data_IF_125878747150
#
_entry.id   IF_125878747150
#
_cell.length_a   1.000
_cell.length_b   1.000
_cell.length_c   1.000
_cell.angle_alpha   90.00
_cell.angle_beta   90.00
_cell.angle_gamma   90.00
#
_symmetry.space_group_name_H-M   'P 1'
#
loop_
_entity.id
_entity.type
_entity.pdbx_description
1 polymer ?
#
# COMPACT_ATOMS: atom_id res chain seq x y z
N UNK A 1 15.87 -60.85 -20.46
CA UNK A 1 16.24 -60.29 -19.57
C UNK A 1 16.32 -59.04 -19.43
N UNK A 2 15.19 -58.28 -18.95
CA UNK A 2 14.61 -56.67 -19.02
C UNK A 2 15.24 -56.54 -17.70
N UNK A 3 15.86 -55.42 -17.54
CA UNK A 3 16.36 -54.88 -16.13
C UNK A 3 15.26 -53.78 -16.40
N UNK A 4 14.17 -53.48 -15.83
CA UNK A 4 13.45 -52.07 -15.31
C UNK A 4 14.35 -51.36 -14.43
N UNK A 5 14.78 -49.89 -14.63
CA UNK A 5 15.20 -49.22 -13.55
C UNK A 5 14.67 -48.30 -13.22
N UNK A 6 13.87 -48.59 -12.12
CA UNK A 6 12.83 -47.65 -11.70
C UNK A 6 13.63 -46.76 -10.85
N UNK A 7 13.25 -45.34 -11.22
CA UNK A 7 14.16 -44.21 -11.01
C UNK A 7 12.58 -43.70 -9.94
N UNK A 8 13.62 -43.50 -8.33
CA UNK A 8 12.87 -42.91 -7.52
C UNK A 8 12.90 -41.47 -7.64
N UNK A 9 11.73 -40.96 -7.87
CA UNK A 9 12.12 -39.13 -7.97
C UNK A 9 11.67 -39.21 -6.24
N UNK A 10 12.47 -38.43 -5.32
CA UNK A 10 12.33 -37.97 -4.49
C UNK A 10 12.46 -36.40 -4.57
N UNK A 11 10.83 -36.41 -3.67
CA UNK A 11 10.27 -35.26 -3.71
C UNK A 11 11.19 -34.01 -2.58
N UNK A 12 11.43 -33.02 -2.41
CA UNK A 12 11.76 -32.31 -1.88
C UNK A 12 11.17 -31.64 -1.19
N UNK A 13 10.16 -31.56 -0.53
CA UNK A 13 9.37 -30.63 0.81
C UNK A 13 10.51 -29.86 1.28
N UNK A 14 10.78 -28.42 0.31
CA UNK A 14 11.21 -27.52 1.12
C UNK A 14 10.00 -26.81 2.70
N UNK A 15 10.21 -27.11 3.59
CA UNK A 15 9.71 -26.52 4.56
C UNK A 15 10.26 -25.44 4.80
N UNK A 16 9.40 -24.32 4.44
CA UNK A 16 9.63 -22.80 4.55
C UNK A 16 9.34 -22.84 5.80
N UNK A 17 9.89 -21.98 7.24
CA UNK A 17 9.71 -21.75 8.38
C UNK A 17 8.57 -20.40 8.18
N UNK A 18 7.50 -20.94 8.73
CA UNK A 18 6.73 -20.29 9.19
C UNK A 18 6.51 -18.61 9.70
N UNK A 19 6.51 -17.53 8.78
CA UNK A 19 6.86 -16.35 9.43
C UNK A 19 6.08 -16.22 10.05
N UNK A 20 6.12 -15.41 11.68
CA UNK A 20 5.19 -15.16 12.48
C UNK A 20 4.47 -13.94 11.84
N UNK A 21 2.90 -13.78 12.00
CA UNK A 21 2.26 -12.86 11.84
C UNK A 21 2.79 -11.38 12.63
N UNK A 22 2.85 -10.16 11.46
CA UNK A 22 3.38 -9.02 11.94
C UNK A 22 2.50 -8.58 13.17
N UNK A 23 3.11 -7.74 14.10
CA UNK A 23 2.16 -7.48 15.56
C UNK A 23 1.13 -6.01 14.96
N UNK A 24 -0.13 -6.29 14.86
CA UNK A 24 -0.93 -5.14 14.37
C UNK A 24 -1.13 -3.75 15.33
N UNK A 25 -0.45 -3.91 16.69
CA UNK A 25 -0.16 -2.59 17.60
C UNK A 25 -2.21 -2.68 17.92
N UNK A 26 -2.31 -1.63 18.18
CA UNK A 26 -3.59 -0.77 18.71
C UNK A 26 -4.90 -0.95 17.18
N UNK A 27 -4.34 -1.67 15.61
CA UNK A 27 -5.49 -1.37 15.11
C UNK A 27 -5.65 -0.10 14.60
N UNK A 28 -5.44 1.20 15.05
CA UNK A 28 -5.43 2.24 14.69
C UNK A 28 -5.13 2.64 13.09
N UNK A 29 -5.75 3.27 12.55
CA UNK A 29 -5.32 3.77 11.01
C UNK A 29 -3.78 4.24 11.12
N UNK A 30 -3.70 5.07 11.62
CA UNK A 30 -2.32 5.82 11.93
C UNK A 30 -1.56 4.48 12.83
N UNK A 31 -1.70 4.29 13.40
CA UNK A 31 -0.27 3.08 13.72
C UNK A 31 -0.65 2.34 12.86
N UNK A 32 -1.38 1.09 11.74
CA UNK A 32 -0.78 0.44 10.59
C UNK A 32 -0.35 1.11 9.72
N UNK A 33 -0.81 2.75 9.23
CA UNK A 33 0.16 3.38 8.16
C UNK A 33 1.15 3.82 8.93
N UNK A 34 1.73 4.24 9.69
CA UNK A 34 3.03 4.33 10.17
C UNK A 34 4.12 2.96 10.33
N UNK A 35 3.26 2.00 10.43
CA UNK A 35 3.55 0.46 10.82
C UNK A 35 4.32 -0.02 9.07
N UNK A 36 3.56 0.53 8.32
CA UNK A 36 3.82 0.51 6.88
C UNK A 36 4.61 0.95 6.05
N UNK A 37 5.18 2.16 6.73
CA UNK A 37 6.14 3.04 6.09
C UNK A 37 7.54 2.46 6.40
N UNK A 38 7.21 2.26 7.94
CA UNK A 38 8.45 1.31 8.35
C UNK A 38 9.03 0.49 8.26
N UNK A 39 8.18 -0.61 7.86
CA UNK A 39 8.09 -1.96 6.84
C UNK A 39 8.76 -1.66 5.78
N UNK A 40 8.08 -0.67 4.72
CA UNK A 40 8.59 -0.44 3.71
C UNK A 40 9.77 0.21 3.41
N UNK A 41 10.09 0.94 4.54
CA UNK A 41 11.70 1.70 4.26
C UNK A 41 12.56 -0.02 4.59
N UNK A 42 12.40 -0.46 6.22
CA UNK A 42 13.11 -1.40 5.98
C UNK A 42 13.00 -2.83 4.68
N UNK A 43 12.68 -2.59 3.91
CA UNK A 43 12.59 -3.49 3.26
C UNK A 43 11.69 -5.04 3.54
N UNK A 44 11.09 -4.50 4.46
CA UNK A 44 9.87 -6.00 4.66
C UNK A 44 8.91 -5.04 4.01
N UNK A 45 8.46 -6.35 2.63
CA UNK A 45 7.36 -6.37 2.00
C UNK A 45 6.32 -7.02 2.58
N UNK A 46 6.55 -8.01 3.51
CA UNK A 46 5.28 -9.05 3.51
C UNK A 46 4.51 -8.18 4.70
N UNK A 47 5.77 -7.36 5.93
CA UNK A 47 4.73 -7.16 6.97
C UNK A 47 4.23 -5.97 6.50
N UNK A 48 4.40 -5.26 5.74
CA UNK A 48 4.25 -3.75 5.19
C UNK A 48 2.71 -3.92 4.83
N UNK A 49 3.00 -4.88 3.65
CA UNK A 49 1.84 -5.40 2.68
C UNK A 49 0.22 -5.74 3.79
N UNK A 50 1.03 -6.40 4.82
CA UNK A 50 -0.27 -6.80 6.24
C UNK A 50 -0.43 -5.77 6.99
N UNK A 51 0.32 -5.01 6.80
CA UNK A 51 0.01 -3.49 7.82
C UNK A 51 -1.24 -2.70 6.97
N UNK A 52 -0.90 -2.61 5.36
CA UNK A 52 -1.57 -2.26 4.75
C UNK A 52 -3.07 -2.50 4.57
N UNK A 53 -3.24 -4.08 4.18
CA UNK A 53 -4.46 -4.78 4.14
C UNK A 53 -5.23 -4.69 5.52
N UNK A 54 -4.82 -4.76 6.57
CA UNK A 54 -5.37 -4.43 7.81
C UNK A 54 -6.22 -3.28 7.74
N UNK A 55 -4.96 -1.80 7.61
CA UNK A 55 -5.50 -0.83 7.32
C UNK A 55 -7.22 -0.09 6.17
N UNK A 56 -6.47 -0.94 5.40
CA UNK A 56 -7.89 -0.94 4.45
C UNK A 56 -8.80 -1.39 4.79
N UNK A 57 -9.27 -2.72 5.13
CA UNK A 57 -10.06 -3.80 5.46
C UNK A 57 -11.16 -2.62 7.04
N UNK A 58 -10.07 -2.49 7.64
CA UNK A 58 -10.72 -1.55 8.83
C UNK A 58 -11.70 -0.12 8.39
N UNK A 59 -10.70 0.45 7.52
CA UNK A 59 -10.76 2.28 7.26
C UNK A 59 -11.88 2.14 5.80
N UNK A 60 -11.27 1.37 4.89
CA UNK A 60 -11.93 2.17 3.21
C UNK A 60 -13.15 2.16 3.11
N UNK A 61 -14.36 2.28 4.36
CA UNK A 61 -15.62 2.82 3.94
C UNK A 61 -15.98 3.78 4.71
N UNK A 62 -15.10 4.10 6.01
CA UNK A 62 -15.11 5.74 6.33
C UNK A 62 -14.30 6.61 5.80
N UNK A 63 -12.78 5.68 4.84
CA UNK A 63 -12.15 6.86 4.17
C UNK A 63 -12.94 7.24 2.78
N UNK A 64 -13.94 6.19 2.16
CA UNK A 64 -15.26 6.57 1.18
C UNK A 64 -15.60 7.59 1.55
N UNK A 65 -16.44 8.01 2.74
CA UNK A 65 -17.46 8.69 3.66
C UNK A 65 -16.76 10.25 3.23
N UNK A 66 -15.11 10.15 3.82
CA UNK A 66 -14.66 11.35 4.01
C UNK A 66 -14.04 12.31 2.80
N UNK A 67 -13.94 11.46 1.63
CA UNK A 67 -13.73 11.36 -0.08
C UNK A 67 -14.95 12.17 -0.67
N UNK A 68 -16.08 11.49 0.14
CA UNK A 68 -17.47 11.92 -1.22
C UNK A 68 -18.05 13.23 -0.20
N UNK A 69 -17.73 13.37 1.30
CA UNK A 69 -18.15 14.64 1.92
C UNK A 69 -17.56 16.00 1.32
N UNK A 70 -15.99 15.61 0.02
CA UNK A 70 -15.45 16.47 -0.23
C UNK A 70 -15.54 16.81 -1.87
N UNK A 71 -16.25 18.29 -1.88
CA UNK A 71 -15.87 18.14 -3.80
C UNK A 71 -14.67 19.14 -4.56
N UNK A 72 -13.68 19.97 -3.22
CA UNK A 72 -12.32 19.62 -4.07
C UNK A 72 -11.28 20.07 -2.37
N UNK A 73 -10.39 20.07 -2.69
CA UNK A 73 -9.57 20.27 -1.21
C UNK A 73 -9.43 22.39 -0.83
N UNK A 74 -9.49 22.62 0.31
CA UNK A 74 -9.51 24.08 0.16
C UNK A 74 -7.73 24.49 -0.22
N UNK A 75 -7.94 25.47 -0.78
CA UNK A 75 -6.70 26.07 -0.98
C UNK A 75 -5.62 26.32 0.10
N UNK A 76 -6.11 27.13 1.13
CA UNK A 76 -5.73 26.78 2.83
C UNK A 76 -6.32 26.18 3.54
N UNK A 77 -5.98 25.77 4.64
CA UNK A 77 -6.86 25.14 5.67
C UNK A 77 -5.87 25.16 7.16
N UNK A 78 -6.01 24.78 8.31
CA UNK A 78 -5.63 24.63 9.47
C UNK A 78 -4.84 23.07 9.27
N UNK A 79 -3.56 22.94 9.62
CA UNK A 79 -3.12 21.51 9.97
C UNK A 79 -4.28 20.93 10.31
N UNK A 80 -4.62 20.81 11.42
CA UNK A 80 -5.89 20.47 12.65
C UNK A 80 -7.09 19.93 11.43
N UNK A 81 -7.81 20.51 10.51
CA UNK A 81 -8.83 20.24 9.42
C UNK A 81 -8.29 19.59 9.03
N UNK A 82 -7.24 19.24 8.20
CA UNK A 82 -6.09 17.99 7.50
C UNK A 82 -6.23 16.89 8.34
N UNK A 83 -5.84 16.73 9.71
CA UNK A 83 -5.78 16.05 10.20
C UNK A 83 -7.57 15.34 10.51
N UNK A 84 -8.73 15.91 10.73
CA UNK A 84 -9.55 15.31 10.53
C UNK A 84 -10.24 14.22 9.64
N UNK A 85 -9.73 14.00 8.70
CA UNK A 85 -10.05 13.99 7.31
C UNK A 85 -9.17 11.92 7.89
N UNK A 86 -8.76 11.76 9.08
CA UNK A 86 -7.64 10.69 9.20
C UNK A 86 -7.88 9.61 8.74
N UNK A 87 -9.10 8.29 8.48
CA UNK A 87 -9.34 8.05 7.37
C UNK A 87 -9.04 7.71 6.24
N UNK A 88 -9.58 8.81 5.44
CA UNK A 88 -9.24 9.23 4.29
C UNK A 88 -7.46 9.52 3.55
N UNK A 89 -7.05 9.60 4.51
CA UNK A 89 -5.74 10.55 4.89
C UNK A 89 -4.72 8.91 5.13
N UNK A 90 -4.64 7.88 5.90
CA UNK A 90 -4.73 6.92 6.33
C UNK A 90 -5.06 5.97 5.02
N UNK A 91 -5.77 5.72 4.84
CA UNK A 91 -5.89 4.62 3.33
C UNK A 91 -5.30 4.83 2.03
N UNK A 92 -5.87 6.49 1.66
CA UNK A 92 -4.59 7.09 0.18
C UNK A 92 -3.26 6.83 0.86
N UNK A 93 -2.80 6.99 1.64
CA UNK A 93 -1.85 6.65 1.97
C UNK A 93 -1.07 5.24 2.22
N UNK A 94 -1.98 4.37 3.00
CA UNK A 94 -1.71 3.08 2.87
C UNK A 94 -1.83 2.37 1.38
N UNK A 95 -2.43 2.86 0.46
CA UNK A 95 -2.29 2.65 -1.00
C UNK A 95 -1.39 2.95 -1.97
N UNK A 96 -0.40 4.29 -1.62
CA UNK A 96 0.34 4.61 -2.25
C UNK A 96 1.81 3.81 -1.64
N UNK A 97 1.59 3.47 -0.37
CA UNK A 97 2.91 2.51 -0.07
C UNK A 97 2.92 1.03 -0.45
N UNK A 98 1.42 0.43 -0.63
CA UNK A 98 1.09 -0.81 -1.49
C UNK A 98 2.16 -0.78 -3.03
N UNK A 99 1.37 0.02 -3.73
CA UNK A 99 2.18 0.67 -5.09
C UNK A 99 3.83 0.34 -5.25
N UNK A 100 4.25 1.34 -4.08
CA UNK A 100 5.72 1.01 -3.96
C UNK A 100 6.30 0.05 -3.58
N UNK A 101 5.57 -0.82 -2.47
CA UNK A 101 6.20 -2.10 -2.16
C UNK A 101 5.59 -3.33 -3.23
N UNK A 102 4.65 -2.96 -4.18
CA UNK A 102 4.75 -3.83 -5.45
C UNK A 102 5.10 -3.43 -6.40
N UNK A 103 5.78 -2.31 -6.41
CA UNK A 103 6.76 -2.24 -7.66
C UNK A 103 8.07 -2.49 -7.28
N UNK A 104 9.13 -2.42 -5.76
CA UNK A 104 10.08 -3.13 -5.55
C UNK A 104 10.37 -4.68 -5.38
N UNK A 105 8.73 -5.23 -5.99
CA UNK A 105 8.70 -6.79 -5.99
C UNK A 105 8.41 -7.09 -7.06
N UNK A 106 8.76 -6.02 -8.30
CA UNK A 106 8.67 -6.47 -9.79
C UNK A 106 6.86 -6.27 -10.04
N UNK A 107 5.89 -6.48 -9.08
CA UNK A 107 4.69 -6.36 -9.60
C UNK A 107 4.21 -5.17 -9.63
N UNK A 108 4.53 -5.19 -11.32
CA UNK A 108 4.08 -3.79 -12.16
C UNK A 108 2.17 -3.79 -12.08
N UNK A 109 1.72 -5.02 -12.24
CA UNK A 109 0.38 -4.91 -12.56
C UNK A 109 -0.25 -4.30 -10.86
N UNK A 110 -0.09 -5.73 -9.64
CA UNK A 110 -0.59 -5.40 -8.80
C UNK A 110 -0.23 -3.78 -8.22
N UNK A 111 0.99 -3.25 -8.64
CA UNK A 111 1.07 -1.79 -8.40
C UNK A 111 0.23 -0.64 -9.33
N UNK A 112 0.38 -0.60 -10.28
CA UNK A 112 -0.69 -0.06 -11.23
C UNK A 112 -2.39 -0.05 -10.68
N UNK A 113 -2.59 -1.66 -9.97
CA UNK A 113 -3.95 -1.56 -9.93
C UNK A 113 -4.29 -0.61 -8.16
N UNK A 114 -3.22 -1.07 -7.59
CA UNK A 114 -2.69 -0.14 -5.90
C UNK A 114 -2.72 1.54 -6.30
N UNK A 115 -2.29 1.89 -7.09
CA UNK A 115 -2.02 3.20 -7.46
C UNK A 115 -3.42 4.38 -8.27
N UNK A 116 -3.75 3.37 -9.48
CA UNK A 116 -5.32 3.12 -10.37
C UNK A 116 -6.37 4.12 -8.79
N UNK A 117 -6.75 2.43 -8.35
CA UNK A 117 -7.43 2.94 -6.89
C UNK A 117 -6.97 3.92 -6.10
N UNK A 118 -5.87 4.54 -5.70
CA UNK A 118 -5.79 5.56 -4.69
C UNK A 118 -6.36 6.89 -5.74
N UNK A 119 -5.96 7.02 -6.71
CA UNK A 119 -6.68 7.86 -7.81
C UNK A 119 -7.92 8.55 -7.75
N UNK A 120 -8.48 7.17 -8.22
CA UNK A 120 -9.54 6.93 -8.28
C UNK A 120 -10.58 7.22 -6.78
N UNK A 121 -10.34 6.50 -6.32
CA UNK A 121 -11.41 6.48 -4.65
C UNK A 121 -10.69 7.48 -3.64
N UNK A 122 -9.74 7.73 -3.27
CA UNK A 122 -8.76 8.82 -2.68
C UNK A 122 -8.19 10.14 -2.99
N UNK A 123 -8.62 10.73 -4.15
CA UNK A 123 -7.80 11.84 -4.52
C UNK A 123 -7.56 12.80 -3.94
N UNK A 124 -8.42 13.13 -2.57
CA UNK A 124 -8.32 13.86 -1.35
C UNK A 124 -7.43 13.60 -0.25
N UNK A 125 -6.72 12.25 -0.59
CA UNK A 125 -6.16 12.35 0.65
C UNK A 125 -4.31 13.33 0.75
N UNK A 126 -3.94 13.52 2.13
CA UNK A 126 -3.49 14.48 2.12
C UNK A 126 -2.30 13.62 3.19
N UNK A 127 -0.86 13.47 2.91
CA UNK A 127 -0.30 13.02 4.24
C UNK A 127 0.73 14.38 4.46
N UNK A 128 0.87 13.91 5.99
CA UNK A 128 2.22 14.93 6.54
C UNK A 128 3.61 14.62 6.22
N UNK A 129 4.48 15.15 5.75
CA UNK A 129 5.82 14.84 5.80
C UNK A 129 6.54 16.10 6.89
N UNK A 130 7.41 15.39 7.50
CA UNK A 130 7.98 15.10 8.79
C UNK A 130 8.82 16.52 8.61
N UNK A 131 8.92 17.38 7.62
CA UNK A 131 9.89 18.24 6.93
C UNK A 131 8.62 19.72 7.19
N UNK A 132 7.21 19.74 7.69
CA UNK A 132 6.45 20.74 7.60
C UNK A 132 5.51 20.86 6.34
N UNK A 133 5.37 19.90 5.70
CA UNK A 133 4.24 20.32 4.50
C UNK A 133 3.27 18.88 4.56
N UNK A 134 1.84 19.56 3.64
CA UNK A 134 1.59 18.14 3.07
C UNK A 134 1.57 17.97 1.82
N UNK A 135 2.01 16.60 1.65
CA UNK A 135 2.00 16.09 -0.20
C UNK A 135 0.30 15.40 -0.35
N UNK A 136 0.30 15.03 -1.53
CA UNK A 136 -1.10 14.55 -2.08
C UNK A 136 -0.39 12.70 -2.40
N UNK A 137 -1.27 11.83 -1.91
CA UNK A 137 -0.29 10.89 -2.57
C UNK A 137 -0.88 10.39 -3.95
N UNK A 138 -2.18 10.83 -3.95
CA UNK A 138 -2.81 10.33 -5.46
C UNK A 138 -2.08 11.34 -6.44
N UNK A 139 -1.64 12.68 -6.23
CA UNK A 139 -0.66 13.02 -7.33
C UNK A 139 0.63 12.56 -7.83
N UNK A 140 1.24 11.76 -6.51
CA UNK A 140 2.46 11.04 -6.68
C UNK A 140 2.19 10.11 -6.78
N UNK A 141 1.03 9.30 -6.91
CA UNK A 141 0.47 7.81 -7.47
C UNK A 141 0.45 8.67 -8.98
N UNK A 142 -0.34 8.94 -9.26
CA UNK A 142 -0.31 9.70 -11.04
C UNK A 142 0.90 10.00 -11.54
N UNK A 143 2.07 10.19 -11.05
CA UNK A 143 3.23 10.46 -11.57
C UNK A 143 3.73 8.85 -12.01
N UNK A 144 3.93 7.73 -10.58
CA UNK A 144 4.04 6.65 -11.01
C UNK A 144 3.13 5.33 -12.16
N UNK A 145 2.05 6.07 -12.11
CA UNK A 145 0.81 5.42 -13.18
C UNK A 145 1.47 6.26 -14.89
N UNK A 146 1.78 6.96 -15.04
CA UNK A 146 2.59 7.68 -16.39
C UNK A 146 4.28 6.88 -16.67
N UNK A 147 4.93 6.42 -15.36
CA UNK A 147 6.36 5.85 -15.78
C UNK A 147 6.17 4.46 -15.97
N UNK A 148 4.67 3.82 -15.03
CA UNK A 148 4.48 2.47 -15.93
C UNK A 148 4.41 1.98 -17.37
N UNK A 149 3.50 3.32 -17.50
CA UNK A 149 2.52 3.22 -19.12
C UNK A 149 4.05 3.41 -19.84
N UNK A 150 5.01 4.35 -19.49
CA UNK A 150 5.81 4.74 -20.61
C UNK A 150 6.96 3.22 -20.71
N UNK A 151 7.18 2.53 -19.49
CA UNK A 151 8.08 1.55 -19.43
C UNK A 151 7.10 0.09 -20.41
N UNK A 152 5.83 0.11 -20.13
CA UNK A 152 5.43 -0.91 -20.78
C UNK A 152 5.28 -1.00 -22.65
N UNK A 153 5.47 0.46 -23.33
CA UNK A 153 5.88 1.24 -24.56
C UNK A 153 6.61 0.83 -25.07
N UNK A 154 8.30 0.78 -23.76
CA UNK A 154 9.64 -0.02 -24.50
C UNK A 154 9.92 -0.87 -25.14
#
# INVERSE_FOLDING_TARGET
MNRIVMAFLAAFVVLRPAVAAPDLGDHKSETLTTKAWKAHGAGNAEDALAYIAKCVELYEAEAKKMQAALKELPASEPKEETFKRWALNDVGTCLFIKGEVLLKKGDKKGAKEAFAKLVADFKFAQCWDEKGWFWKPADAAKQKLVELEFDEKK
#
